data_IF_630965777539
#
_entry.id   IF_630965777539
#
_cell.length_a   1.000
_cell.length_b   1.000
_cell.length_c   1.000
_cell.angle_alpha   90.00
_cell.angle_beta   90.00
_cell.angle_gamma   90.00
#
_symmetry.space_group_name_H-M   'P 1'
#
loop_
_entity.id
_entity.type
_entity.pdbx_description
1 polymer ?
#
# COMPACT_ATOMS: atom_id res chain seq x y z
N UNK A 1 4.31 -18.05 9.43
CA UNK A 1 5.28 -19.16 9.12
C UNK A 1 5.26 -19.58 7.87
N UNK A 2 4.36 -20.39 7.14
CA UNK A 2 4.31 -20.31 5.65
C UNK A 2 4.62 -19.18 4.66
N UNK A 3 4.23 -17.94 4.75
CA UNK A 3 5.27 -17.30 3.73
C UNK A 3 6.58 -16.67 4.26
N UNK A 4 6.86 -16.80 5.51
CA UNK A 4 8.73 -16.82 6.39
C UNK A 4 9.35 -18.13 5.48
N UNK A 5 8.53 -19.03 5.28
CA UNK A 5 9.57 -20.55 5.41
C UNK A 5 9.21 -20.97 3.70
N UNK A 6 8.22 -20.73 3.15
CA UNK A 6 7.93 -21.37 1.74
C UNK A 6 7.57 -20.67 0.87
N UNK A 7 7.05 -20.59 -0.18
CA UNK A 7 6.91 -19.59 -1.06
C UNK A 7 5.56 -18.81 -0.51
N UNK A 8 5.80 -17.37 -0.53
CA UNK A 8 4.46 -16.34 -0.77
C UNK A 8 3.69 -17.03 -1.45
N UNK A 9 3.19 -17.22 -2.38
CA UNK A 9 2.17 -17.50 -3.81
C UNK A 9 1.49 -18.65 -2.50
N UNK A 10 2.15 -19.49 -1.55
CA UNK A 10 0.95 -20.86 -1.14
C UNK A 10 -0.05 -20.20 -0.99
N UNK A 11 -0.85 -19.19 -0.21
CA UNK A 11 -1.61 -18.75 0.61
C UNK A 11 -1.66 -17.20 0.29
N UNK A 12 -2.76 -16.99 -0.32
CA UNK A 12 -3.14 -15.75 -0.54
C UNK A 12 -3.78 -15.15 0.46
N UNK A 13 -3.64 -13.40 0.50
CA UNK A 13 -4.20 -12.99 1.50
C UNK A 13 -4.43 -11.55 0.90
N UNK A 14 -5.59 -11.05 1.52
CA UNK A 14 -5.84 -9.65 1.40
C UNK A 14 -6.46 -8.64 2.35
N UNK A 15 -6.60 -8.81 3.52
CA UNK A 15 -6.69 -8.12 4.71
C UNK A 15 -5.02 -8.18 5.63
N UNK A 16 -4.24 -9.12 5.30
CA UNK A 16 -3.21 -9.24 6.32
C UNK A 16 -2.18 -8.21 5.80
N UNK A 17 -1.10 -7.55 5.71
CA UNK A 17 0.16 -6.55 5.67
C UNK A 17 0.87 -7.12 6.88
N UNK A 18 2.78 -7.20 6.28
CA UNK A 18 3.40 -7.14 7.08
C UNK A 18 4.05 -6.52 7.97
N UNK A 19 3.81 -5.45 8.29
CA UNK A 19 3.38 -4.63 9.07
C UNK A 19 2.36 -4.04 10.45
N UNK A 20 1.24 -5.07 9.96
CA UNK A 20 -0.32 -5.32 10.50
C UNK A 20 -0.17 -6.22 11.35
N UNK A 21 -0.64 -6.03 12.57
CA UNK A 21 -1.48 -7.28 13.28
C UNK A 21 -2.28 -8.19 12.60
N UNK A 22 -2.35 -9.84 12.78
CA UNK A 22 -3.32 -10.52 12.29
C UNK A 22 -4.54 -10.18 12.78
N UNK A 23 -5.83 -9.93 11.56
CA UNK A 23 -6.55 -9.70 11.97
C UNK A 23 -7.85 -10.83 11.57
N UNK A 24 -7.91 -11.42 10.15
CA UNK A 24 -8.53 -12.84 10.08
C UNK A 24 -9.69 -11.98 9.35
N UNK A 25 -9.96 -11.18 8.65
CA UNK A 25 -11.53 -10.58 8.21
C UNK A 25 -12.01 -11.58 6.96
N UNK A 26 -11.00 -11.34 5.83
CA UNK A 26 -11.16 -11.40 4.06
C UNK A 26 -11.35 -13.10 3.98
N UNK A 27 -10.81 -14.16 5.01
CA UNK A 27 -11.06 -15.61 4.87
C UNK A 27 -9.91 -16.25 3.71
N UNK A 28 -9.49 -15.28 3.02
CA UNK A 28 -8.51 -15.75 1.49
C UNK A 28 -7.66 -16.51 1.86
N UNK A 29 -6.95 -16.42 2.99
CA UNK A 29 -5.72 -16.99 3.64
C UNK A 29 -6.69 -18.46 4.46
N UNK A 30 -7.92 -19.02 4.22
CA UNK A 30 -8.08 -20.15 4.68
C UNK A 30 -7.06 -21.67 4.48
N UNK A 31 -6.97 -22.03 5.16
CA UNK A 31 -6.04 -23.64 4.92
C UNK A 31 -6.57 -24.75 6.21
N UNK A 32 -7.13 -25.75 5.82
CA UNK A 32 -7.45 -26.89 6.34
C UNK A 32 -6.19 -27.00 7.53
N UNK A 33 -6.56 -27.74 8.43
CA UNK A 33 -5.45 -27.98 9.68
C UNK A 33 -6.16 -29.44 10.60
N UNK A 34 -5.20 -30.35 10.71
CA UNK A 34 -5.59 -31.77 11.31
C UNK A 34 -4.26 -31.59 12.74
N UNK A 35 -4.67 -32.11 13.55
CA UNK A 35 -3.53 -32.16 14.80
C UNK A 35 -3.10 -33.63 14.57
N UNK A 36 -3.62 -34.76 13.89
CA UNK A 36 -2.67 -36.10 13.53
C UNK A 36 -2.88 -35.84 11.98
N UNK A 37 -1.73 -37.17 11.80
CA UNK A 37 -1.70 -37.36 10.23
C UNK A 37 -2.94 -38.30 9.83
N UNK A 38 -3.93 -37.67 8.75
CA UNK A 38 -5.24 -38.04 8.66
C UNK A 38 -6.34 -38.20 9.12
N UNK A 39 -6.01 -36.99 10.30
CA UNK A 39 -7.24 -36.62 11.24
C UNK A 39 -8.00 -35.77 10.82
N UNK A 40 -9.26 -35.11 11.71
CA UNK A 40 -10.40 -33.99 11.24
C UNK A 40 -9.74 -33.28 10.62
N UNK A 41 -10.57 -32.87 9.59
CA UNK A 41 -9.75 -31.16 8.73
C UNK A 41 -10.72 -30.61 9.27
N UNK A 42 -9.89 -28.93 10.00
CA UNK A 42 -10.61 -27.82 9.93
C UNK A 42 -9.66 -27.06 9.49
N UNK A 43 -11.27 -25.82 8.45
CA UNK A 43 -10.78 -24.87 7.72
C UNK A 43 -10.21 -23.90 8.75
N UNK A 44 -9.32 -23.10 8.93
CA UNK A 44 -8.96 -21.94 9.72
C UNK A 44 -8.26 -21.12 8.91
N UNK A 45 -8.39 -19.70 9.36
CA UNK A 45 -7.43 -18.55 8.48
C UNK A 45 -6.11 -18.39 9.36
N UNK A 46 -5.30 -19.02 8.35
CA UNK A 46 -4.05 -19.10 8.25
C UNK A 46 -3.42 -18.04 8.85
N UNK A 47 -3.65 -16.93 8.55
CA UNK A 47 -3.03 -15.33 9.00
C UNK A 47 -3.04 -15.08 10.46
N UNK A 48 -4.34 -15.68 11.30
CA UNK A 48 -4.65 -15.43 12.60
C UNK A 48 -4.49 -16.78 13.44
N UNK A 49 -4.02 -17.62 12.96
CA UNK A 49 -4.36 -19.48 13.92
C UNK A 49 -2.30 -19.43 14.44
N UNK A 50 -2.38 -19.71 15.51
CA UNK A 50 -1.05 -20.38 16.25
C UNK A 50 -0.61 -21.23 15.41
N UNK A 51 0.80 -21.44 14.94
CA UNK A 51 0.94 -22.87 14.94
C UNK A 51 1.52 -23.45 15.81
N UNK A 52 1.03 -25.05 16.09
CA UNK A 52 1.41 -25.53 17.41
C UNK A 52 2.59 -26.76 16.76
N UNK A 53 2.90 -27.39 17.21
CA UNK A 53 3.34 -28.35 17.25
C UNK A 53 2.88 -30.40 16.55
N UNK A 54 2.94 -30.89 15.92
CA UNK A 54 2.26 -32.19 15.12
C UNK A 54 1.31 -31.14 14.77
N UNK A 55 1.20 -30.50 14.17
CA UNK A 55 0.02 -29.77 13.41
C UNK A 55 0.32 -30.35 12.14
N UNK A 56 -0.37 -31.04 11.03
CA UNK A 56 -0.77 -31.09 9.82
C UNK A 56 -0.99 -29.65 8.81
N UNK A 57 -0.66 -29.14 8.13
CA UNK A 57 -1.38 -28.13 7.36
C UNK A 57 -1.56 -28.16 6.09
N UNK A 58 -2.47 -28.06 5.28
CA UNK A 58 -3.17 -28.07 4.38
C UNK A 58 -3.16 -27.49 3.24
N UNK A 59 -2.66 -26.54 1.93
CA UNK A 59 -2.52 -25.35 1.56
C UNK A 59 -3.37 -25.41 0.36
N UNK A 60 -3.90 -26.63 -0.41
CA UNK A 60 -4.74 -26.67 -1.22
C UNK A 60 -5.29 -27.78 -1.72
N UNK A 61 -5.85 -28.49 -0.28
CA UNK A 61 -7.39 -29.15 -0.83
C UNK A 61 -8.47 -28.64 -1.55
N UNK A 62 -9.40 -29.61 -2.12
CA UNK A 62 -10.59 -29.00 -3.07
C UNK A 62 -11.37 -28.04 -2.35
N UNK A 63 -11.29 -28.28 -0.85
CA UNK A 63 -11.95 -27.22 -0.07
C UNK A 63 -11.47 -26.73 0.28
N UNK A 64 -10.00 -25.77 0.38
CA UNK A 64 -9.29 -24.71 0.41
C UNK A 64 -9.96 -24.05 -0.59
N UNK A 65 -9.40 -24.47 -2.17
CA UNK A 65 -9.88 -23.74 -3.68
C UNK A 65 -10.46 -23.38 -3.48
N UNK A 66 -11.98 -24.59 -3.88
CA UNK A 66 -13.34 -24.04 -3.38
C UNK A 66 -13.27 -22.10 -2.53
N UNK A 67 -13.21 -22.70 -1.40
CA UNK A 67 -13.69 -21.43 -0.39
C UNK A 67 -12.72 -20.42 -1.17
N UNK A 68 -11.69 -20.71 -1.36
CA UNK A 68 -11.04 -19.22 -1.61
C UNK A 68 -11.50 -18.50 -2.67
N UNK A 69 -11.97 -19.63 -3.72
CA UNK A 69 -12.20 -18.73 -5.15
C UNK A 69 -13.51 -18.51 -4.86
N UNK A 70 -15.10 -19.00 -4.10
CA UNK A 70 -16.18 -18.19 -3.76
C UNK A 70 -16.05 -16.62 -3.39
N UNK A 71 -15.00 -16.89 -2.05
CA UNK A 71 -14.82 -15.53 -1.60
C UNK A 71 -14.83 -14.50 -2.28
N UNK A 72 -13.45 -15.05 -3.22
CA UNK A 72 -13.14 -13.21 -4.18
C UNK A 72 -13.93 -13.44 -5.49
N UNK A 73 -14.47 -14.17 -5.64
CA UNK A 73 -15.74 -14.13 -6.72
C UNK A 73 -16.82 -12.94 -5.87
N UNK A 74 -17.30 -13.18 -4.71
CA UNK A 74 -18.22 -12.46 -3.57
C UNK A 74 -17.79 -11.08 -3.71
N UNK A 75 -16.18 -11.16 -3.48
CA UNK A 75 -15.54 -9.76 -3.39
C UNK A 75 -15.85 -8.87 -4.61
N UNK A 76 -15.32 -9.71 -6.57
CA UNK A 76 -15.38 -9.06 -7.40
C UNK A 76 -17.11 -8.74 -7.84
N UNK A 77 -18.21 -9.47 -7.14
CA UNK A 77 -19.73 -8.98 -7.57
C UNK A 77 -19.68 -7.83 -7.12
N UNK A 78 -19.18 -7.07 -6.22
CA UNK A 78 -18.95 -5.59 -5.41
C UNK A 78 -18.15 -4.76 -5.83
N UNK A 79 -16.98 -5.22 -6.73
CA UNK A 79 -15.91 -4.43 -6.88
C UNK A 79 -15.96 -4.01 -8.89
N UNK A 80 -15.65 -2.75 -8.94
CA UNK A 80 -15.93 -2.45 -10.65
C UNK A 80 -14.87 -3.70 -11.40
N UNK A 81 -15.57 -3.99 -12.12
CA UNK A 81 -14.61 -4.72 -12.85
C UNK A 81 -13.77 -4.20 -14.64
N UNK A 82 -13.76 -2.55 -14.43
CA UNK A 82 -13.12 -2.22 -15.21
C UNK A 82 -11.48 -1.77 -14.93
N UNK A 83 -10.89 -3.41 -15.00
CA UNK A 83 -9.10 -3.12 -14.57
C UNK A 83 -8.82 -2.49 -15.22
N UNK A 84 -8.95 -2.50 -16.86
CA UNK A 84 -8.10 -1.98 -18.26
C UNK A 84 -8.28 -0.60 -17.81
N UNK A 85 -9.09 0.07 -17.34
CA UNK A 85 -8.72 1.48 -16.96
C UNK A 85 -8.76 1.77 -15.62
N UNK A 86 -8.32 1.50 -15.10
CA UNK A 86 -7.96 1.57 -13.45
C UNK A 86 -6.65 1.83 -13.24
N UNK A 87 -6.27 2.84 -12.18
CA UNK A 87 -5.27 3.32 -12.69
C UNK A 87 -3.63 2.36 -11.64
N UNK A 88 -4.62 1.40 -10.80
CA UNK A 88 -3.40 0.38 -10.57
C UNK A 88 -3.48 -1.05 -11.00
N UNK A 89 -3.80 -1.41 -12.29
CA UNK A 89 -3.97 -2.55 -13.59
C UNK A 89 -2.68 -2.99 -13.48
N UNK A 90 -2.15 -4.17 -13.41
CA UNK A 90 -1.10 -5.06 -13.19
C UNK A 90 -0.19 -4.47 -11.62
N UNK A 91 -0.94 -4.06 -10.72
CA UNK A 91 -0.19 -3.81 -9.45
C UNK A 91 -1.66 -3.63 -8.26
N UNK A 92 -2.40 -4.44 -8.32
CA UNK A 92 -3.28 -4.83 -7.60
C UNK A 92 -3.74 -6.22 -6.77
N UNK A 93 -3.06 -6.17 -5.74
CA UNK A 93 -3.64 -7.21 -4.85
C UNK A 93 -4.79 -8.25 -5.30
N UNK A 94 -5.98 -7.40 -4.95
CA UNK A 94 -6.76 -8.59 -5.77
C UNK A 94 -6.97 -8.73 -7.20
N UNK A 95 -6.39 -8.49 -7.74
CA UNK A 95 -6.10 -9.06 -9.10
C UNK A 95 -4.98 -9.96 -9.37
N UNK A 96 -4.07 -9.78 -8.79
CA UNK A 96 -2.95 -11.25 -8.50
C UNK A 96 -3.68 -12.23 -7.29
N UNK A 97 -4.51 -12.61 -6.38
CA UNK A 97 -5.26 -12.99 -5.55
C UNK A 97 -6.21 -13.74 -6.47
N UNK A 98 -7.30 -12.86 -7.42
CA UNK A 98 -7.78 -13.35 -8.84
C UNK A 98 -7.73 -14.70 -9.39
N UNK A 99 -6.19 -13.97 -9.93
CA UNK A 99 -5.23 -14.79 -10.90
C UNK A 99 -5.27 -16.10 -10.40
N UNK A 100 -4.63 -16.19 -8.70
CA UNK A 100 -3.95 -17.02 -7.78
C UNK A 100 -5.05 -18.29 -7.91
N UNK A 101 -6.25 -17.81 -7.52
CA UNK A 101 -7.47 -18.79 -6.86
C UNK A 101 -8.15 -19.08 -8.52
N UNK A 102 -7.61 -19.13 -9.67
CA UNK A 102 -8.17 -19.28 -10.97
C UNK A 102 -9.55 -18.88 -11.38
N UNK A 103 -9.93 -17.39 -11.24
CA UNK A 103 -11.20 -16.66 -11.51
C UNK A 103 -10.75 -16.39 -13.02
N UNK A 104 -11.74 -16.83 -13.93
CA UNK A 104 -11.58 -16.13 -15.29
C UNK A 104 -12.76 -15.50 -15.51
N UNK A 105 -14.07 -15.91 -15.17
CA UNK A 105 -15.57 -15.36 -15.00
C UNK A 105 -15.87 -15.55 -13.76
N UNK A 106 -16.72 -14.14 -13.34
CA UNK A 106 -17.54 -14.40 -11.79
C UNK A 106 -18.82 -15.17 -12.17
N UNK A 107 -19.24 -16.13 -11.75
CA UNK A 107 -20.41 -16.72 -11.28
C UNK A 107 -21.34 -16.27 -10.71
N UNK A 108 -21.32 -15.18 -9.88
CA UNK A 108 -22.54 -14.90 -9.06
C UNK A 108 -22.99 -13.16 -10.18
N UNK A 109 -23.82 -13.03 -10.15
CA UNK A 109 -24.85 -11.76 -10.51
C UNK A 109 -24.03 -10.47 -10.33
N UNK A 110 -23.54 -9.37 -11.05
CA UNK A 110 -23.17 -8.44 -10.24
C UNK A 110 -23.78 -7.59 -9.35
N UNK A 111 -23.35 -7.19 -8.69
CA UNK A 111 -23.69 -6.23 -7.37
C UNK A 111 -24.15 -4.47 -7.67
N UNK A 112 -24.71 -4.19 -6.80
CA UNK A 112 -25.04 -2.71 -7.70
C UNK A 112 -23.61 -1.69 -7.38
N UNK A 113 -22.61 -2.39 -6.28
CA UNK A 113 -21.65 -1.30 -5.91
C UNK A 113 -22.17 -0.21 -5.04
N UNK A 114 -22.54 -1.29 -4.14
CA UNK A 114 -22.75 0.24 -3.12
C UNK A 114 -21.98 1.47 -2.47
N UNK A 115 -20.93 1.04 -2.98
CA UNK A 115 -20.37 2.77 -2.40
C UNK A 115 -19.66 3.53 -3.91
N UNK A 116 -20.47 3.14 -4.73
CA UNK A 116 -20.43 3.71 -6.52
C UNK A 116 -19.83 5.32 -6.60
N UNK A 117 -20.65 6.25 -5.64
CA UNK A 117 -20.39 7.29 -5.61
C UNK A 117 -19.81 7.89 -4.43
N UNK A 118 -18.74 7.10 -3.92
CA UNK A 118 -17.80 8.00 -2.40
C UNK A 118 -16.36 7.88 -2.07
N UNK A 119 -16.67 9.38 -3.81
CA UNK A 119 -15.41 9.69 -3.79
C UNK A 119 -15.13 10.65 -2.97
N UNK A 120 -13.71 10.65 -2.52
CA UNK A 120 -12.94 12.09 -1.80
C UNK A 120 -11.82 12.47 -2.26
N UNK A 121 -11.62 13.91 -2.76
CA UNK A 121 -10.70 14.54 -3.85
C UNK A 121 -10.25 15.89 -3.01
N UNK A 122 -10.37 15.65 -1.88
CA UNK A 122 -10.49 17.00 -1.01
C UNK A 122 -8.68 17.48 -0.59
N UNK A 123 -7.79 16.12 -0.18
CA UNK A 123 -6.90 15.92 0.38
C UNK A 123 -5.28 16.17 -0.92
N UNK A 124 -4.76 16.79 -0.33
CA UNK A 124 -3.72 17.53 -1.66
C UNK A 124 -3.07 16.17 -2.06
N UNK A 125 -2.67 15.23 -1.29
CA UNK A 125 -1.80 13.98 -1.46
C UNK A 125 -2.07 13.17 -1.72
N UNK A 126 -3.53 12.80 -0.88
CA UNK A 126 -4.31 11.41 -1.43
C UNK A 126 -5.70 11.73 -2.01
N UNK A 127 -6.25 10.77 -2.37
CA UNK A 127 -7.48 10.11 -2.89
C UNK A 127 -8.59 9.17 -2.12
N UNK A 128 -9.49 9.15 -2.33
CA UNK A 128 -10.47 8.17 -1.48
C UNK A 128 -11.42 7.39 -2.85
N UNK A 129 -11.36 6.48 -3.28
CA UNK A 129 -12.98 6.37 -4.02
C UNK A 129 -12.83 4.67 -3.49
N UNK A 130 -14.33 4.74 -2.63
CA UNK A 130 -14.76 3.85 -1.89
C UNK A 130 -15.48 2.66 -2.93
N UNK A 131 -15.90 2.99 -4.14
CA UNK A 131 -15.96 1.79 -5.07
C UNK A 131 -15.17 0.89 -5.10
N UNK A 132 -14.02 0.84 -5.24
CA UNK A 132 -12.75 0.04 -4.98
C UNK A 132 -12.31 -0.40 -3.75
N UNK A 133 -13.79 -0.23 -2.51
CA UNK A 133 -12.88 -0.84 -1.45
C UNK A 133 -13.75 -2.08 -1.55
N UNK A 134 -12.69 -3.07 -0.55
CA UNK A 134 -13.11 -4.81 -0.45
C UNK A 134 -13.01 -4.76 0.96
N UNK A 135 -13.51 -4.28 1.90
CA UNK A 135 -13.69 -3.79 3.04
C UNK A 135 -12.83 -4.90 4.16
N UNK A 136 -11.58 -4.63 3.76
CA UNK A 136 -10.23 -5.43 4.40
C UNK A 136 -9.59 -4.40 5.40
N UNK A 137 -10.04 -3.95 6.12
CA UNK A 137 -9.87 -2.90 7.23
C UNK A 137 -8.28 -2.60 7.45
N UNK A 138 -7.26 -2.63 6.06
CA UNK A 138 -5.94 -2.70 5.98
C UNK A 138 -5.69 -1.25 6.67
N UNK A 139 -6.53 -0.08 6.05
CA UNK A 139 -6.28 1.33 5.87
C UNK A 139 -6.71 2.04 7.03
N UNK A 140 -8.28 1.10 7.76
CA UNK A 140 -8.10 1.47 9.22
C UNK A 140 -7.03 1.01 10.52
N UNK A 141 -6.32 -0.47 10.38
CA UNK A 141 -5.71 -0.70 11.13
C UNK A 141 -3.81 0.03 10.65
N UNK A 142 -4.08 0.55 9.61
CA UNK A 142 -2.54 1.01 9.65
C UNK A 142 -2.79 2.66 9.73
N UNK A 143 -3.98 3.77 10.47
CA UNK A 143 -4.21 4.52 11.17
C UNK A 143 -3.82 4.18 12.36
N UNK A 144 -4.46 3.36 12.74
CA UNK A 144 -4.39 2.94 14.49
C UNK A 144 -3.30 2.43 14.78
N UNK A 145 -2.43 0.95 14.03
CA UNK A 145 -1.61 0.71 14.26
C UNK A 145 -0.22 1.03 13.95
N UNK A 146 -0.04 1.65 13.21
CA UNK A 146 1.15 2.18 12.39
C UNK A 146 1.57 3.26 12.84
N UNK A 147 0.50 4.34 12.32
CA UNK A 147 0.26 5.84 12.67
C UNK A 147 0.23 6.38 14.27
N UNK A 148 -1.30 5.20 14.55
CA UNK A 148 -1.38 5.69 16.13
C UNK A 148 -2.71 7.10 16.19
N UNK A 149 -3.24 7.72 14.90
CA UNK A 149 -3.83 8.21 14.73
C UNK A 149 -5.26 8.68 14.89
N UNK A 150 -6.01 7.27 14.33
CA UNK A 150 -7.33 6.47 14.82
C UNK A 150 -8.09 7.23 13.93
N UNK A 151 -7.83 8.34 12.95
CA UNK A 151 -8.86 9.26 11.99
C UNK A 151 -9.91 8.01 10.94
N UNK A 152 -8.91 7.39 10.89
CA UNK A 152 -10.15 6.29 10.15
C UNK A 152 -10.99 5.08 10.82
N UNK A 153 -12.05 4.79 10.56
CA UNK A 153 -12.38 3.64 11.26
C UNK A 153 -13.70 3.04 10.21
N UNK A 154 -14.77 1.78 10.67
CA UNK A 154 -15.47 1.12 9.65
C UNK A 154 -16.71 2.46 10.47
N UNK A 155 -17.89 2.43 9.65
CA UNK A 155 -19.36 2.44 9.97
C UNK A 155 -19.88 1.28 9.23
N UNK A 156 -21.00 1.41 10.04
CA UNK A 156 -21.77 0.45 9.54
C UNK A 156 -21.67 -0.98 9.62
N UNK A 157 -22.74 -2.04 9.26
CA UNK A 157 -22.61 -3.80 8.61
C UNK A 157 -23.35 -4.02 7.78
N UNK A 158 -22.66 -5.32 7.26
CA UNK A 158 -22.94 -5.74 6.41
C UNK A 158 -22.79 -4.82 4.29
N UNK A 159 -23.93 -4.70 4.13
CA UNK A 159 -23.50 -4.00 2.49
C UNK A 159 -23.89 -2.53 3.02
N UNK A 160 -24.08 -1.97 4.32
CA UNK A 160 -24.17 -0.54 4.61
C UNK A 160 -22.43 0.27 5.22
N UNK A 161 -21.87 -1.27 5.12
CA UNK A 161 -20.46 -1.02 5.81
C UNK A 161 -19.35 -0.11 4.63
N UNK A 162 -18.74 0.60 5.63
CA UNK A 162 -17.88 1.93 4.86
C UNK A 162 -16.77 2.35 5.47
N UNK A 163 -15.96 2.79 4.62
CA UNK A 163 -14.79 3.40 5.99
C UNK A 163 -14.87 5.21 5.72
N UNK A 164 -14.84 5.16 7.03
CA UNK A 164 -15.15 6.81 7.27
C UNK A 164 -14.01 7.40 7.79
N UNK A 165 -14.09 9.18 7.96
CA UNK A 165 -13.07 9.57 8.16
C UNK A 165 -13.49 10.45 9.43
N UNK A 166 -13.28 10.43 10.95
CA UNK A 166 -13.78 10.79 12.20
C UNK A 166 -15.36 10.56 12.19
N UNK A 167 -16.35 11.78 11.97
CA UNK A 167 -17.72 11.85 12.07
C UNK A 167 -18.22 11.92 10.85
N UNK A 168 -17.48 10.47 9.58
CA UNK A 168 -18.09 11.28 8.21
C UNK A 168 -17.64 12.32 7.53
N UNK A 169 -16.69 12.82 7.55
CA UNK A 169 -15.97 13.84 6.93
C UNK A 169 -15.27 14.06 5.45
N UNK A 170 -14.39 14.88 5.49
CA UNK A 170 -13.67 14.61 4.20
C UNK A 170 -12.25 14.38 4.51
N UNK A 171 -11.20 14.22 4.10
CA UNK A 171 -10.32 13.63 4.42
C UNK A 171 -9.36 15.22 5.15
N UNK A 172 -9.64 16.22 4.51
CA UNK A 172 -9.22 17.83 5.16
C UNK A 172 -9.97 18.37 6.06
N UNK A 173 -10.73 17.89 6.22
CA UNK A 173 -12.03 18.35 7.34
C UNK A 173 -11.56 17.06 8.29
N UNK A 174 -10.83 16.37 8.84
CA UNK A 174 -11.16 15.42 9.18
C UNK A 174 -9.23 15.48 9.74
N UNK A 175 -8.81 14.91 11.19
CA UNK A 175 -7.82 15.29 12.31
C UNK A 175 -6.62 14.59 11.81
N UNK A 176 -6.29 14.28 9.75
CA UNK A 176 -5.40 13.42 9.29
C UNK A 176 -4.23 13.68 9.11
N UNK A 177 -3.29 13.33 9.28
CA UNK A 177 -1.61 14.02 9.74
C UNK A 177 -1.16 13.59 8.55
N UNK A 178 -1.96 13.34 7.33
CA UNK A 178 -0.97 12.75 5.78
C UNK A 178 0.05 11.75 5.76
N UNK A 179 -0.02 11.39 6.88
CA UNK A 179 1.25 10.12 6.93
C UNK A 179 1.20 8.99 5.48
N UNK A 180 0.18 8.87 5.10
CA UNK A 180 -0.09 8.11 3.50
C UNK A 180 0.27 6.74 3.80
N UNK A 181 -0.01 6.01 5.35
CA UNK A 181 0.04 4.68 5.49
C UNK A 181 -0.82 4.20 5.11
N UNK A 182 -2.64 4.46 5.37
CA UNK A 182 -3.30 4.11 4.81
C UNK A 182 -3.23 3.74 3.32
N UNK A 183 -2.56 4.61 1.87
CA UNK A 183 -2.44 4.65 0.77
C UNK A 183 -1.87 3.45 0.48
N UNK A 184 -0.53 3.43 1.61
CA UNK A 184 0.21 2.12 0.95
C UNK A 184 -0.02 0.69 2.02
N UNK A 185 -1.44 0.92 2.45
CA UNK A 185 -1.50 -0.33 3.20
C UNK A 185 -2.97 -0.77 1.94
N UNK A 186 -3.81 -0.16 1.10
CA UNK A 186 -4.69 -0.31 0.34
C UNK A 186 -4.94 -1.79 -1.03
N UNK A 187 -5.20 -2.37 -0.75
CA UNK A 187 -4.81 -3.28 -1.76
C UNK A 187 -5.64 -3.30 -3.09
N UNK A 188 -6.13 -2.60 -3.45
CA UNK A 188 -7.27 -2.35 -4.51
C UNK A 188 -6.81 -0.52 -4.87
N UNK A 189 -6.52 -0.40 -4.40
CA UNK A 189 -6.36 1.66 -4.94
C UNK A 189 -7.28 2.44 -3.67
N UNK A 190 -8.41 2.31 -3.26
CA UNK A 190 -9.33 2.55 -2.94
C UNK A 190 -9.27 3.99 -2.45
N UNK A 191 -8.22 3.76 -1.33
CA UNK A 191 -6.89 4.65 -0.83
C UNK A 191 -5.66 4.90 -1.59
N UNK A 192 -5.42 6.20 -2.39
CA UNK A 192 -3.84 6.08 -3.46
C UNK A 192 -3.60 7.61 -3.39
N UNK A 193 -2.23 7.66 -3.53
CA UNK A 193 -1.31 8.68 -3.72
C UNK A 193 -1.76 9.16 -4.69
N UNK A 194 -2.06 10.95 -4.65
CA UNK A 194 -2.47 11.88 -6.19
C UNK A 194 -1.17 11.77 -6.66
N UNK A 195 0.03 11.43 -6.35
CA UNK A 195 1.14 11.42 -7.52
C UNK A 195 1.27 9.99 -7.94
N UNK A 196 0.32 8.96 -7.46
CA UNK A 196 1.01 7.47 -8.09
C UNK A 196 -0.08 7.60 -9.58
N UNK A 197 0.97 7.77 -10.41
CA UNK A 197 0.66 7.92 -12.02
C UNK A 197 0.06 6.70 -12.26
N UNK A 198 -0.87 7.32 -13.18
CA UNK A 198 -2.32 6.39 -13.59
C UNK A 198 -1.45 5.47 -15.01
N UNK A 199 -1.70 4.36 -14.40
CA UNK A 199 -1.43 3.27 -15.73
C UNK A 199 0.00 3.12 -15.99
N UNK A 200 0.90 3.91 -15.37
CA UNK A 200 1.83 3.78 -15.63
C UNK A 200 2.97 2.87 -14.95
N UNK A 201 3.60 1.47 -15.45
CA UNK A 201 4.47 0.89 -14.83
C UNK A 201 5.59 1.55 -14.29
N UNK A 202 5.93 1.35 -13.42
CA UNK A 202 7.81 1.37 -12.69
C UNK A 202 8.83 0.53 -13.47
N UNK A 203 9.64 1.20 -14.18
CA UNK A 203 11.08 0.30 -15.11
C UNK A 203 11.71 0.21 -13.59
N UNK A 204 11.85 1.03 -12.54
CA UNK A 204 13.04 1.00 -11.74
C UNK A 204 12.37 1.36 -10.29
N UNK A 205 12.77 0.70 -8.78
CA UNK A 205 12.88 0.64 -8.29
C UNK A 205 14.24 1.16 -7.21
N UNK A 206 14.43 1.85 -6.66
CA UNK A 206 15.61 2.41 -5.64
C UNK A 206 15.05 2.62 -4.70
N UNK A 207 16.40 1.85 -3.59
CA UNK A 207 16.46 2.04 -1.99
C UNK A 207 17.01 2.92 -2.10
N UNK A 208 16.73 4.21 -0.62
CA UNK A 208 17.63 5.43 -0.07
C UNK A 208 16.87 5.71 0.90
N UNK A 209 17.73 6.63 1.43
CA UNK A 209 17.30 7.19 2.66
C UNK A 209 16.71 8.53 2.48
N UNK A 210 15.59 9.03 3.39
CA UNK A 210 14.89 9.91 3.71
C UNK A 210 15.82 11.10 3.97
N UNK A 211 16.08 12.12 3.07
CA UNK A 211 16.54 13.63 3.46
C UNK A 211 16.10 14.72 4.39
N UNK A 212 15.00 14.75 5.12
CA UNK A 212 14.56 15.80 5.50
C UNK A 212 14.73 15.47 7.05
N UNK A 213 14.66 13.94 8.29
CA UNK A 213 15.43 14.30 9.30
C UNK A 213 16.07 13.09 9.85
N UNK A 214 17.10 13.27 10.57
CA UNK A 214 17.80 12.52 11.29
C UNK A 214 17.44 11.21 11.40
N UNK A 215 16.04 11.00 11.33
CA UNK A 215 15.69 9.52 11.93
C UNK A 215 15.98 8.71 10.28
N UNK A 216 16.06 9.05 9.29
CA UNK A 216 16.52 8.32 8.11
C UNK A 216 15.98 7.23 8.06
N UNK A 217 15.13 7.29 7.67
CA UNK A 217 13.50 6.58 6.91
C UNK A 217 14.46 5.93 5.78
N UNK A 218 14.18 4.60 5.81
CA UNK A 218 14.49 3.91 4.42
C UNK A 218 13.19 4.15 3.29
N UNK A 219 13.04 4.10 2.49
CA UNK A 219 12.46 5.08 1.07
C UNK A 219 13.07 3.98 -0.29
N UNK A 220 11.72 3.31 -0.52
CA UNK A 220 11.54 2.51 -2.42
C UNK A 220 11.02 3.71 -2.81
N UNK A 221 12.17 3.99 -3.86
CA UNK A 221 11.16 5.08 -4.87
C UNK A 221 11.08 4.62 -6.27
N UNK A 222 10.25 4.38 -6.68
CA UNK A 222 9.79 3.95 -7.99
C UNK A 222 9.84 4.79 -9.24
N UNK A 223 10.40 4.54 -10.16
CA UNK A 223 10.61 5.17 -11.30
C UNK A 223 10.15 4.77 -12.55
N UNK A 224 9.94 5.73 -13.66
CA UNK A 224 9.95 5.42 -14.64
C UNK A 224 10.25 7.05 -15.75
N UNK A 225 11.79 6.24 -16.29
CA UNK A 225 11.94 7.22 -17.31
C UNK A 225 12.75 8.77 -16.48
N UNK A 226 13.08 8.06 -15.45
CA UNK A 226 13.47 9.00 -14.66
C UNK A 226 12.86 10.02 -13.80
N UNK A 227 11.43 9.92 -13.86
CA UNK A 227 10.47 10.12 -13.49
C UNK A 227 9.84 9.65 -12.27
N UNK A 228 9.93 10.36 -11.04
CA UNK A 228 9.38 9.12 -9.53
C UNK A 228 8.10 9.43 -9.91
N UNK A 229 7.36 7.88 -9.99
CA UNK A 229 5.86 7.63 -9.68
C UNK A 229 5.48 7.31 -8.16
N UNK A 230 6.04 7.03 -7.59
CA UNK A 230 5.92 6.81 -6.39
C UNK A 230 6.81 6.72 -5.48
N UNK A 231 6.58 6.98 -3.59
CA UNK A 231 7.41 6.47 -2.48
C UNK A 231 6.81 6.01 -1.53
N UNK A 232 7.22 4.63 -1.20
CA UNK A 232 6.72 3.76 -0.23
C UNK A 232 8.37 3.99 0.83
N UNK A 233 7.68 3.06 1.78
CA UNK A 233 8.35 2.84 3.01
C UNK A 233 8.66 1.13 2.75
N UNK A 234 9.44 0.55 2.80
CA UNK A 234 9.82 -1.16 2.56
C UNK A 234 9.34 -1.49 4.28
N UNK A 235 8.96 -2.37 3.83
CA UNK A 235 8.33 -2.93 4.93
C UNK A 235 8.98 -4.05 6.08
N UNK A 236 10.17 -4.01 5.15
CA UNK A 236 11.47 -5.23 6.28
C UNK A 236 12.88 -4.26 6.35
N UNK A 237 12.55 -2.67 6.58
CA UNK A 237 13.75 -1.77 6.99
C UNK A 237 13.60 -1.61 8.62
N UNK A 238 14.64 -2.03 8.85
CA UNK A 238 14.82 -1.65 10.32
C UNK A 238 14.62 -0.50 11.11
N UNK A 239 14.98 0.75 10.68
CA UNK A 239 14.52 2.35 11.43
C UNK A 239 13.20 2.56 11.26
N UNK A 240 12.07 2.04 9.90
CA UNK A 240 10.64 2.40 10.10
C UNK A 240 9.98 1.71 9.78
N UNK A 241 10.37 0.39 9.34
CA UNK A 241 9.20 -1.10 9.77
C UNK A 241 7.93 -0.33 8.30
N UNK A 242 8.16 -0.37 7.43
CA UNK A 242 6.80 0.11 6.36
C UNK A 242 6.31 1.02 6.37
N UNK A 243 6.66 2.40 7.74
CA UNK A 243 5.97 4.11 7.39
C UNK A 243 7.37 4.60 7.17
N UNK A 244 6.55 5.97 7.02
CA UNK A 244 7.62 7.12 6.81
C UNK A 244 6.30 8.43 6.75
N UNK A 245 6.81 9.39 7.19
CA UNK A 245 5.88 10.84 7.42
C UNK A 245 5.43 11.39 6.16
N UNK A 246 4.58 12.37 6.36
CA UNK A 246 4.10 13.26 5.15
C UNK A 246 5.12 13.61 4.15
N UNK A 247 6.20 13.90 5.06
CA UNK A 247 7.56 14.47 3.73
C UNK A 247 8.12 13.62 3.17
N UNK A 248 8.52 12.47 4.12
CA UNK A 248 9.49 11.54 3.19
C UNK A 248 8.31 11.07 2.31
N UNK A 249 7.51 10.65 1.93
CA UNK A 249 6.16 9.50 1.33
C UNK A 249 6.07 11.26 0.09
N UNK A 250 5.72 12.27 0.39
CA UNK A 250 4.95 13.41 -0.71
C UNK A 250 5.71 14.53 -1.16
N UNK A 251 7.17 14.63 0.11
CA UNK A 251 7.37 15.78 -0.26
C UNK A 251 8.45 15.68 -1.30
N UNK A 252 8.17 15.26 -2.31
CA UNK A 252 9.67 14.75 -3.26
C UNK A 252 9.92 15.70 -4.52
N UNK A 253 9.59 16.70 -4.58
CA UNK A 253 9.40 17.28 -6.02
C UNK A 253 10.35 18.63 -6.07
N UNK A 254 11.18 18.84 -5.05
CA UNK A 254 11.95 19.41 -4.74
C UNK A 254 13.44 18.58 -5.84
N UNK A 255 13.50 17.70 -6.49
CA UNK A 255 14.57 16.66 -7.05
C UNK A 255 14.37 16.92 -8.18
N UNK A 256 12.80 17.71 -8.80
CA UNK A 256 13.61 18.03 -10.51
C UNK A 256 12.30 19.26 -10.35
N UNK A 257 12.52 20.35 -9.32
CA UNK A 257 11.93 21.36 -8.92
C UNK A 257 12.56 22.30 -10.27
N UNK A 258 11.96 23.47 -11.39
CA UNK A 258 13.23 24.45 -11.90
C UNK A 258 14.16 25.39 -11.05
N UNK A 259 13.66 25.95 -10.30
CA UNK A 259 14.42 26.64 -9.13
C UNK A 259 15.53 25.95 -8.47
N UNK A 260 15.90 24.08 -8.88
CA UNK A 260 16.94 23.79 -7.83
C UNK A 260 18.29 24.00 -8.62
N UNK A 261 19.45 24.13 -8.20
CA UNK A 261 20.30 24.42 -8.30
C UNK A 261 20.78 23.00 -8.49
N UNK A 262 21.61 23.09 -10.10
CA UNK A 262 22.12 21.82 -10.62
C UNK A 262 23.71 21.80 -10.82
N UNK A 263 24.31 22.88 -10.66
CA UNK A 263 25.60 23.34 -11.35
C UNK A 263 26.17 24.62 -9.54
N UNK A 264 27.10 24.44 -9.90
CA UNK A 264 27.70 25.12 -8.54
C UNK A 264 28.14 26.76 -8.92
N UNK A 265 27.51 27.90 -8.45
CA UNK A 265 27.00 29.19 -8.67
C UNK A 265 27.99 29.92 -7.48
N UNK A 266 29.29 30.95 -8.12
CA UNK A 266 29.64 32.05 -7.13
C UNK A 266 28.91 33.11 -7.84
N UNK A 267 28.12 34.05 -6.41
CA UNK A 267 27.85 35.91 -6.02
C UNK A 267 29.10 36.17 -6.44
N UNK A 268 29.45 37.25 -7.93
CA UNK A 268 29.70 37.92 -8.66
C UNK A 268 29.20 39.27 -8.61
N UNK A 269 29.52 40.32 -8.05
CA UNK A 269 28.44 42.04 -8.30
C UNK A 269 27.22 41.84 -8.09
N UNK A 270 26.94 41.60 -7.25
CA UNK A 270 25.72 40.61 -6.72
C UNK A 270 24.90 39.92 -7.18
N UNK A 271 25.37 39.17 -8.47
CA UNK A 271 24.66 37.88 -9.42
C UNK A 271 24.97 37.09 -9.21
N UNK A 272 23.87 35.49 -8.92
CA UNK A 272 24.47 34.31 -8.99
C UNK A 272 25.20 34.04 -10.31
N UNK A 273 26.63 33.91 -10.67
CA UNK A 273 27.58 33.33 -11.77
C UNK A 273 27.43 31.80 -12.00
N UNK A 274 27.28 30.72 -12.40
CA UNK A 274 27.27 29.42 -13.16
C UNK A 274 29.21 29.34 -12.98
N UNK A 275 29.49 28.53 -12.57
CA UNK A 275 30.75 28.15 -12.79
C UNK A 275 31.07 26.90 -12.59
N UNK A 276 32.41 26.12 -12.92
CA UNK A 276 32.81 24.75 -12.58
C UNK A 276 33.37 24.52 -11.31
N UNK A 277 33.29 23.40 -10.93
CA UNK A 277 33.28 22.97 -9.70
C UNK A 277 35.20 23.41 -9.19
N UNK A 278 36.02 23.13 -10.08
CA UNK A 278 37.12 23.78 -10.25
C UNK A 278 37.26 25.14 -9.98
N UNK A 279 36.40 26.21 -10.53
CA UNK A 279 36.25 27.61 -9.69
C UNK A 279 35.61 27.78 -8.75
N UNK A 280 34.61 26.91 -8.56
CA UNK A 280 34.08 27.01 -6.93
C UNK A 280 35.39 26.55 -5.62
N UNK A 281 36.07 25.45 -6.15
CA UNK A 281 36.96 24.80 -5.25
C UNK A 281 37.89 26.09 -4.97
N UNK A 282 38.64 26.31 -5.81
CA UNK A 282 39.45 27.39 -6.00
C UNK A 282 39.07 28.90 -5.27
N UNK A 283 37.59 29.18 -5.47
CA UNK A 283 37.20 30.55 -4.60
C UNK A 283 36.68 30.44 -3.08
N UNK A 284 36.41 28.88 -2.73
CA UNK A 284 36.49 28.68 -1.18
C UNK A 284 37.62 28.36 -0.50
N UNK A 285 39.10 27.85 -1.28
CA UNK A 285 40.01 27.53 -0.71
C UNK A 285 40.79 28.80 -0.36
N UNK A 286 40.70 29.80 -1.30
CA UNK A 286 41.32 31.41 -1.34
C UNK A 286 40.63 32.08 -0.28
N UNK A 287 39.47 31.74 0.18
CA UNK A 287 38.71 32.68 1.20
C UNK A 287 39.07 31.73 2.93
N UNK A 288 39.42 30.42 2.99
CA UNK A 288 39.35 29.75 4.24
C UNK A 288 41.07 30.13 4.43
N UNK A 289 42.28 30.09 3.47
CA UNK A 289 43.29 30.30 3.98
C UNK A 289 43.38 32.01 4.27
#
# INVERSE_FOLDING_TARGET
>A
FIRRFKDNNLVPTLCDAPNLDPFGACRVCSVEVALEKNGVLKTLASCHTPVSEGQHIYTSTETVKTLRKNIIELVLTDHPLDCLTCEVNGNCELQTVAAQVGIRNVRYPEGDNHLYRMKDLSHPYMTSDLSKCINCYRCVRACDEVQGEFVLSMYGRGFDSKIIKGLDASFMESDCVSCGACSQACPTSAISDVFQSKAIQATDTTRTICTYCGVGCNLEVSTNNGEILSIRAPYDAEVNQGHTCLKGRFAFQFYDHPDRLREPMIKKNGKFEVVTWKEAYNFITKKLI
#
